data_IF_068725513624
#
_entry.id   IF_068725513624
#
_cell.length_a   1.000
_cell.length_b   1.000
_cell.length_c   1.000
_cell.angle_alpha   90.00
_cell.angle_beta   90.00
_cell.angle_gamma   90.00
#
_symmetry.space_group_name_H-M   'P 1'
#
loop_
_entity.id
_entity.type
_entity.pdbx_description
1 polymer ?
#
# COMPACT_ATOMS: atom_id res chain seq x y z
N UNK A 1 2.23 1.46 32.44
CA UNK A 1 1.84 0.53 31.79
C UNK A 1 1.07 1.31 30.98
N UNK A 2 1.56 1.20 29.50
CA UNK A 2 0.67 1.00 27.81
C UNK A 2 -0.20 0.38 28.13
N UNK A 3 -1.50 0.09 27.84
CA UNK A 3 -2.56 -0.28 27.35
C UNK A 3 -2.01 -0.57 25.77
N UNK A 4 -2.03 -1.82 25.25
CA UNK A 4 -2.21 -2.45 24.24
C UNK A 4 -3.47 -1.63 22.91
N UNK A 5 -3.34 -0.58 22.36
CA UNK A 5 -4.67 -0.26 22.22
C UNK A 5 -5.24 -1.47 21.11
N UNK A 6 -6.10 -2.28 21.24
CA UNK A 6 -6.33 -2.96 19.99
C UNK A 6 -6.34 -2.29 18.82
N UNK A 7 -5.86 -2.76 17.97
CA UNK A 7 -5.97 -2.67 16.30
C UNK A 7 -7.39 -2.42 16.17
N UNK A 8 -7.93 -1.60 16.23
CA UNK A 8 -9.56 -0.99 16.20
C UNK A 8 -8.84 -0.27 14.53
N UNK A 9 -10.20 -0.90 14.01
CA UNK A 9 -10.28 -0.72 12.66
C UNK A 9 -10.35 1.14 12.60
N UNK A 10 -10.58 1.94 11.12
CA UNK A 10 -10.52 3.55 11.42
C UNK A 10 -11.72 3.71 12.06
N UNK A 11 -12.61 4.36 12.49
CA UNK A 11 -13.36 5.07 13.64
C UNK A 11 -14.40 5.81 12.44
N UNK A 12 -13.77 6.66 11.81
CA UNK A 12 -14.20 7.55 10.45
C UNK A 12 -13.49 7.22 9.52
N UNK A 13 -14.38 7.43 7.94
CA UNK A 13 -14.15 7.66 6.51
C UNK A 13 -12.97 8.63 6.39
N UNK A 14 -13.39 9.76 7.11
CA UNK A 14 -11.74 10.50 7.35
C UNK A 14 -10.54 9.58 7.80
N UNK A 15 -10.64 9.19 8.49
CA UNK A 15 -9.50 7.95 9.02
C UNK A 15 -8.90 6.78 8.36
N UNK A 16 -9.91 6.55 8.12
CA UNK A 16 -9.51 5.59 6.62
C UNK A 16 -8.64 5.75 5.51
N UNK A 17 -8.96 7.03 5.14
CA UNK A 17 -8.67 7.78 3.99
C UNK A 17 -7.49 7.86 4.44
N UNK A 18 -7.11 8.63 5.65
CA UNK A 18 -5.86 8.80 6.37
C UNK A 18 -5.32 8.42 6.20
N UNK A 19 -5.35 6.65 6.55
CA UNK A 19 -4.70 5.64 6.75
C UNK A 19 -4.32 4.95 5.22
N UNK A 20 -5.05 4.92 4.82
CA UNK A 20 -4.82 4.18 3.20
C UNK A 20 -3.79 5.31 2.33
N UNK A 21 -3.89 6.43 2.66
CA UNK A 21 -2.93 7.39 1.99
C UNK A 21 -1.62 7.20 2.50
N UNK A 22 -1.41 6.87 3.82
CA UNK A 22 -0.28 7.02 4.69
C UNK A 22 0.48 6.06 4.21
N UNK A 23 -0.29 4.35 3.79
CA UNK A 23 -0.03 2.87 3.75
C UNK A 23 0.75 3.16 2.02
N UNK A 24 -0.15 4.13 1.20
CA UNK A 24 0.49 3.92 -0.09
C UNK A 24 1.27 4.75 -0.23
N UNK A 25 1.66 5.55 0.06
CA UNK A 25 2.53 6.86 0.54
C UNK A 25 3.92 5.70 0.39
N UNK A 26 3.78 4.68 1.81
CA UNK A 26 4.86 3.89 2.29
C UNK A 26 5.38 2.90 1.32
N UNK A 27 4.25 2.27 1.10
CA UNK A 27 4.51 1.33 -0.22
C UNK A 27 5.30 2.04 -1.11
N UNK A 28 4.76 3.18 -2.43
CA UNK A 28 5.42 3.89 -2.88
C UNK A 28 6.89 4.11 -2.81
N UNK A 29 6.62 4.85 -1.78
CA UNK A 29 8.57 5.24 -1.04
C UNK A 29 9.30 3.57 -1.04
N UNK A 30 8.88 2.34 -0.22
CA UNK A 30 9.59 1.57 -0.10
C UNK A 30 9.83 0.73 -2.00
N UNK A 31 8.77 0.72 -2.67
CA UNK A 31 8.96 0.74 -3.88
C UNK A 31 10.34 1.45 -4.63
N UNK A 32 10.00 2.63 -4.12
CA UNK A 32 11.11 3.35 -5.49
C UNK A 32 12.38 3.27 -4.37
N UNK A 33 12.64 2.85 -3.30
CA UNK A 33 13.76 2.57 -2.38
C UNK A 33 14.25 1.23 -2.98
N UNK A 34 13.50 -0.04 -3.19
CA UNK A 34 14.14 -1.58 -3.26
C UNK A 34 14.47 -1.03 -4.83
N UNK A 35 13.87 -0.61 -5.51
CA UNK A 35 13.98 -0.76 -7.13
C UNK A 35 14.39 -0.18 -8.16
N UNK A 36 14.84 1.36 -7.19
CA UNK A 36 15.37 2.72 -7.59
C UNK A 36 13.93 3.39 -7.93
N UNK A 37 14.49 4.82 -8.23
CA UNK A 37 13.41 6.10 -8.62
C UNK A 37 12.65 5.42 -9.94
N UNK A 38 13.08 4.89 -10.82
CA UNK A 38 12.99 4.52 -12.40
C UNK A 38 12.76 3.04 -12.56
N UNK A 39 12.53 2.13 -11.82
CA UNK A 39 12.61 0.30 -11.96
C UNK A 39 13.76 0.16 -12.22
N UNK A 40 14.07 -1.44 -13.11
CA UNK A 40 12.36 -2.21 -13.13
C UNK A 40 11.63 -2.09 -12.03
N UNK A 41 10.22 -2.06 -11.86
CA UNK A 41 9.61 -2.20 -10.60
C UNK A 41 8.86 -3.79 -10.82
N UNK A 42 8.76 -4.33 -9.39
CA UNK A 42 8.60 -5.88 -9.33
C UNK A 42 7.38 -6.20 -10.38
N UNK A 43 7.47 -7.35 -10.87
CA UNK A 43 5.92 -8.15 -11.50
C UNK A 43 5.18 -8.46 -11.07
N UNK A 44 5.29 -8.37 -9.61
CA UNK A 44 4.12 -9.01 -8.57
C UNK A 44 4.76 -8.70 -7.33
N UNK A 45 3.27 -7.86 -6.43
CA UNK A 45 3.61 -7.96 -5.00
C UNK A 45 3.43 -8.99 -4.02
N UNK A 46 3.75 -9.63 -3.08
CA UNK A 46 3.43 -10.87 -2.48
C UNK A 46 2.68 -10.34 -0.86
N UNK A 47 1.55 -11.00 -0.07
CA UNK A 47 1.23 -10.62 0.93
C UNK A 47 1.50 -11.76 2.05
N UNK A 48 2.35 -11.75 2.72
CA UNK A 48 2.71 -12.18 3.90
C UNK A 48 1.35 -12.56 4.99
N UNK A 49 0.87 -13.65 4.90
CA UNK A 49 -0.54 -13.85 6.03
C UNK A 49 0.08 -13.82 7.28
N UNK A 50 0.00 -12.48 8.02
CA UNK A 50 0.19 -12.23 9.11
C UNK A 50 -0.46 -10.77 9.71
N UNK A 51 -0.58 -10.94 11.21
CA UNK A 51 -1.50 -9.93 11.54
C UNK A 51 -0.21 -8.31 12.18
N UNK A 52 -0.63 -7.25 11.76
CA UNK A 52 -0.51 -7.27 10.41
C UNK A 52 -0.51 -7.57 8.92
N UNK A 53 -1.35 -7.91 7.75
CA UNK A 53 -0.64 -8.64 6.47
C UNK A 53 0.75 -8.07 6.18
N UNK A 54 1.40 -7.92 5.62
CA UNK A 54 3.07 -7.72 5.19
C UNK A 54 3.06 -7.40 3.80
N UNK A 55 3.10 -6.86 3.33
CA UNK A 55 3.51 -6.74 1.60
C UNK A 55 5.20 -6.61 1.86
N UNK A 56 5.28 -7.66 0.73
CA UNK A 56 6.81 -8.16 0.42
C UNK A 56 7.14 -7.99 -1.05
N UNK A 57 8.37 -8.03 -1.63
CA UNK A 57 8.38 -8.60 -2.90
C UNK A 57 8.93 -9.52 -2.83
N UNK A 58 9.35 -10.69 -4.48
CA UNK A 58 9.48 -11.81 -4.32
C UNK A 58 10.79 -11.98 -3.54
N UNK A 59 12.27 -11.10 -3.47
CA UNK A 59 12.98 -11.51 -2.82
C UNK A 59 13.20 -11.23 -1.22
N UNK A 60 11.91 -11.15 -0.43
CA UNK A 60 11.44 -11.32 0.76
C UNK A 60 11.19 -9.74 1.28
N UNK A 61 12.05 -9.12 0.75
CA UNK A 61 12.00 -7.53 1.52
C UNK A 61 10.71 -7.26 1.75
N UNK A 62 10.61 -6.96 3.03
CA UNK A 62 9.44 -5.68 3.79
C UNK A 62 9.18 -4.46 2.84
N UNK A 63 8.46 -4.36 2.74
CA UNK A 63 7.55 -3.00 1.77
C UNK A 63 6.97 -2.01 3.31
N UNK A 64 5.63 -2.56 3.46
CA UNK A 64 4.50 -2.01 4.32
C UNK A 64 4.17 -3.13 5.18
N UNK A 65 2.80 -2.85 6.08
CA UNK A 65 1.98 -3.31 6.63
C UNK A 65 1.10 -2.54 6.09
N UNK A 66 -0.58 -3.39 5.84
CA UNK A 66 -1.43 -3.26 5.51
C UNK A 66 -2.43 -2.28 6.13
N UNK A 67 -3.21 -1.53 6.59
CA UNK A 67 -3.97 -0.85 7.95
C UNK A 67 -5.15 -2.01 7.53
N UNK A 68 -5.64 -2.37 8.53
CA UNK A 68 -6.61 -3.17 9.29
C UNK A 68 -8.13 -3.35 7.90
N UNK A 69 -8.40 -4.54 7.62
CA UNK A 69 -9.19 -4.30 6.42
C UNK A 69 -8.86 -3.67 5.23
N UNK A 70 -7.87 -3.43 4.95
CA UNK A 70 -7.54 -2.65 3.88
C UNK A 70 -6.97 -3.69 2.40
N UNK A 71 -7.56 -3.67 1.23
CA UNK A 71 -7.33 -4.34 0.04
C UNK A 71 -6.09 -3.59 -0.69
N UNK A 72 -5.32 -4.69 -1.34
CA UNK A 72 -4.38 -4.18 -2.09
C UNK A 72 -4.36 -4.53 -3.69
N UNK A 73 -4.56 -3.53 -4.80
CA UNK A 73 -4.07 -3.94 -6.23
C UNK A 73 -3.03 -3.73 -6.71
N UNK A 74 -1.85 -4.22 -6.89
CA UNK A 74 -0.81 -3.82 -7.93
C UNK A 74 -0.50 -3.70 -8.81
N UNK A 75 -0.29 -2.98 -10.34
CA UNK A 75 -0.14 -3.57 -11.22
C UNK A 75 0.90 -2.73 -12.04
N UNK A 76 1.80 -3.17 -12.82
CA UNK A 76 3.20 -2.70 -13.75
C UNK A 76 2.52 -3.70 -14.99
N UNK A 77 3.30 -2.31 -16.11
CA UNK A 77 3.46 -2.62 -17.56
C UNK A 77 4.04 -3.30 -17.51
N UNK A 78 4.08 -4.30 -19.23
CA UNK A 78 4.82 -5.37 -19.62
C UNK A 78 6.15 -4.72 -19.75
N UNK A 79 6.88 -3.47 -19.91
CA UNK A 79 8.36 -3.25 -19.43
C UNK A 79 9.14 -2.82 -18.21
N UNK A 80 7.68 -3.15 -16.79
CA UNK A 80 8.23 -2.75 -15.85
C UNK A 80 8.99 -1.32 -15.35
N UNK A 81 8.65 -0.43 -16.52
CA UNK A 81 8.70 1.07 -16.11
C UNK A 81 8.25 2.38 -15.37
N UNK A 82 6.59 1.20 -15.28
CA UNK A 82 5.71 1.95 -14.62
C UNK A 82 4.78 0.98 -14.13
N UNK A 83 4.27 1.53 -12.63
CA UNK A 83 3.49 0.67 -11.50
C UNK A 83 2.15 1.49 -11.18
N UNK A 84 0.95 1.05 -10.73
CA UNK A 84 0.12 1.60 -9.82
C UNK A 84 -0.16 1.11 -8.97
N UNK A 85 -0.68 1.65 -7.75
CA UNK A 85 -0.55 1.33 -6.55
C UNK A 85 -2.18 2.00 -6.21
N UNK A 86 -3.32 0.84 -5.95
CA UNK A 86 -4.93 0.88 -5.14
C UNK A 86 -4.88 0.50 -4.15
N UNK A 87 -5.10 0.77 -2.97
CA UNK A 87 -5.88 0.43 -1.69
C UNK A 87 -7.15 0.94 -1.15
N UNK A 88 -8.07 0.00 -1.24
CA UNK A 88 -9.34 0.32 -0.89
C UNK A 88 -9.61 -0.30 0.63
N UNK A 89 -9.87 0.58 1.82
CA UNK A 89 -10.57 0.38 2.90
C UNK A 89 -11.86 -0.28 2.79
N UNK A 90 -11.77 -1.43 3.40
CA UNK A 90 -13.35 -1.94 3.56
C UNK A 90 -14.19 -1.74 4.69
N UNK A 91 -14.10 -0.77 5.46
CA UNK A 91 -14.97 -0.48 6.65
C UNK A 91 -15.20 0.84 5.89
N UNK A 92 -14.92 1.73 5.32
CA UNK A 92 -16.06 3.20 4.83
C UNK A 92 -15.79 3.24 3.19
N UNK A 93 -14.91 1.90 2.61
CA UNK A 93 -14.86 1.66 1.11
C UNK A 93 -13.99 2.90 0.66
N UNK A 94 -13.49 3.83 1.45
CA UNK A 94 -12.36 4.43 1.07
C UNK A 94 -11.44 4.09 0.04
N UNK A 95 -10.60 4.77 -0.96
CA UNK A 95 -10.22 4.53 -1.82
C UNK A 95 -8.55 5.35 -1.98
N UNK A 96 -7.49 4.88 -2.30
CA UNK A 96 -6.33 5.53 -2.53
C UNK A 96 -5.83 5.15 -3.46
N UNK A 97 -5.46 5.77 -4.69
CA UNK A 97 -4.63 4.99 -6.01
C UNK A 97 -3.62 6.15 -6.34
N UNK A 98 -2.41 5.51 -6.50
CA UNK A 98 -0.92 5.72 -7.03
C UNK A 98 -0.50 5.72 -8.20
N UNK A 99 -0.46 6.25 -9.18
CA UNK A 99 0.07 5.86 -10.47
C UNK A 99 1.75 6.83 -10.64
N UNK A 100 2.61 5.64 -11.51
CA UNK A 100 3.60 6.27 -10.97
C UNK A 100 4.22 7.52 -12.37
N UNK A 101 3.27 7.61 -13.30
CA UNK A 101 3.18 8.42 -14.46
C UNK A 101 2.57 9.92 -14.02
N UNK A 102 1.71 9.37 -13.39
CA UNK A 102 0.99 10.62 -13.26
C UNK A 102 1.89 11.33 -11.94
N UNK A 103 2.37 10.55 -11.17
CA UNK A 103 2.65 11.10 -9.65
C UNK A 103 1.58 11.16 -8.49
N UNK A 104 0.17 10.99 -9.42
CA UNK A 104 -0.61 11.97 -8.65
C UNK A 104 -1.79 10.53 -7.89
N UNK A 105 -1.62 10.93 -6.33
CA UNK A 105 -2.74 10.35 -5.66
C UNK A 105 -4.07 10.67 -5.81
N UNK A 106 -4.93 9.72 -6.67
CA UNK A 106 -6.27 10.06 -6.91
C UNK A 106 -7.07 9.84 -5.79
N UNK A 107 -7.92 10.67 -5.05
CA UNK A 107 -8.89 10.19 -3.87
C UNK A 107 -9.91 10.00 -4.44
N UNK A 108 -10.99 8.74 -4.29
CA UNK A 108 -12.03 8.74 -4.56
C UNK A 108 -12.84 8.23 -3.50
#
# INVERSE_FOLDING_TARGET
MSVPVPDRGPATASEERAELSRATGTLVFALQQSSGRTGPWPEQLFLLESSPVIVTTADGVRLVSLPVTAQLSYSTDATRSRFAVEMTGSTFGQTTRYDSVSGVDTTG
#
